data_IF_668753904646
#
_entry.id   IF_668753904646
#
_cell.length_a   1.000
_cell.length_b   1.000
_cell.length_c   1.000
_cell.angle_alpha   90.00
_cell.angle_beta   90.00
_cell.angle_gamma   90.00
#
_symmetry.space_group_name_H-M   'P 1'
#
loop_
_entity.id
_entity.type
_entity.pdbx_description
1 polymer ?
#
# COMPACT_ATOMS: atom_id res chain seq x y z
N UNK A 1 -3.25 19.54 2.20
CA UNK A 1 -3.24 18.55 1.35
C UNK A 1 -1.73 18.75 0.59
N UNK A 2 -0.95 18.15 0.44
CA UNK A 2 0.53 17.95 0.21
C UNK A 2 -0.22 17.40 -1.57
N UNK A 3 0.37 18.56 -2.60
CA UNK A 3 0.03 18.47 -3.82
C UNK A 3 1.43 17.59 -4.41
N UNK A 4 1.25 15.85 -4.54
CA UNK A 4 2.07 15.11 -4.92
C UNK A 4 2.27 15.56 -6.38
N UNK A 5 3.42 15.83 -6.46
CA UNK A 5 4.26 16.38 -8.23
C UNK A 5 3.50 15.62 -9.09
N UNK A 6 2.89 15.51 -10.06
CA UNK A 6 2.46 14.77 -11.08
C UNK A 6 3.37 14.48 -12.42
N UNK A 7 5.11 14.95 -12.44
CA UNK A 7 5.45 14.67 -13.08
C UNK A 7 5.89 13.17 -12.93
N UNK A 8 5.83 12.40 -14.48
CA UNK A 8 5.98 11.20 -14.23
C UNK A 8 7.34 10.29 -14.17
N UNK A 9 7.50 9.52 -13.72
CA UNK A 9 8.85 8.83 -13.95
C UNK A 9 8.96 7.64 -14.99
N UNK A 10 10.13 6.79 -14.77
CA UNK A 10 10.55 5.50 -15.40
C UNK A 10 11.64 4.78 -13.95
N UNK A 11 11.61 3.54 -13.92
CA UNK A 11 12.25 2.82 -13.12
C UNK A 11 12.92 1.83 -14.19
N UNK A 12 14.37 1.85 -13.87
CA UNK A 12 15.54 0.86 -14.30
C UNK A 12 14.76 -0.22 -14.45
N UNK A 13 14.99 -0.77 -15.61
CA UNK A 13 14.36 -2.31 -15.88
C UNK A 13 13.00 -2.85 -16.57
N UNK A 14 12.31 -1.86 -15.87
CA UNK A 14 10.76 -1.59 -15.61
C UNK A 14 10.53 -1.10 -17.20
N UNK A 15 9.50 -1.37 -18.04
CA UNK A 15 9.33 -1.13 -19.37
C UNK A 15 7.89 -0.15 -18.89
N UNK A 16 7.82 1.23 -19.03
CA UNK A 16 6.78 1.97 -18.61
C UNK A 16 6.65 3.22 -18.37
N UNK A 17 5.79 4.08 -18.46
CA UNK A 17 6.52 5.72 -17.68
C UNK A 17 5.07 5.53 -16.36
N UNK A 18 5.41 5.90 -14.60
CA UNK A 18 4.82 5.65 -13.76
C UNK A 18 4.25 7.09 -13.38
N UNK A 19 2.76 7.12 -12.88
CA UNK A 19 2.82 7.95 -11.98
C UNK A 19 2.61 8.19 -10.45
N UNK A 20 2.90 9.28 -10.11
CA UNK A 20 2.80 9.05 -8.51
C UNK A 20 1.11 8.77 -7.91
N UNK A 21 0.97 8.19 -7.10
CA UNK A 21 -0.39 7.59 -6.65
C UNK A 21 -0.19 7.83 -5.08
N UNK A 22 -1.95 8.44 -4.43
CA UNK A 22 -2.02 8.00 -3.18
C UNK A 22 -2.70 6.53 -3.28
N UNK A 23 -2.43 5.84 -2.09
CA UNK A 23 -3.11 4.49 -2.05
C UNK A 23 -3.67 4.29 -0.73
N UNK A 24 -4.71 4.18 -0.96
CA UNK A 24 -5.89 3.25 0.11
C UNK A 24 -5.41 1.90 0.20
N UNK A 25 -4.97 0.87 1.04
CA UNK A 25 -4.82 -0.53 1.12
C UNK A 25 -5.84 -0.69 2.25
N UNK A 26 -6.69 -1.72 2.13
CA UNK A 26 -7.40 -2.50 2.75
C UNK A 26 -6.39 -2.71 4.20
N UNK A 27 -7.32 -2.68 5.37
CA UNK A 27 -6.67 -2.96 6.91
C UNK A 27 -7.36 -3.93 7.70
N UNK A 28 -6.78 -4.75 8.31
CA UNK A 28 -7.23 -5.46 8.71
C UNK A 28 -6.36 -6.03 10.34
N UNK A 29 -6.93 -6.07 11.53
CA UNK A 29 -6.36 -6.19 12.73
C UNK A 29 -6.54 -7.64 12.94
N UNK A 30 -5.76 -8.40 14.16
CA UNK A 30 -5.74 -9.53 14.04
C UNK A 30 -6.75 -9.96 15.25
N UNK A 31 -6.99 -8.40 16.28
CA UNK A 31 -7.70 -8.78 17.20
C UNK A 31 -9.12 -7.52 17.55
N UNK A 32 -10.17 -8.20 17.86
CA UNK A 32 -11.52 -7.89 17.72
C UNK A 32 -11.69 -5.90 17.72
N UNK A 33 -11.37 -5.90 18.90
CA UNK A 33 -10.31 -4.32 19.81
C UNK A 33 -9.80 -3.10 18.79
N UNK A 34 -9.10 -3.60 17.87
CA UNK A 34 -8.40 -2.80 16.36
C UNK A 34 -9.09 -2.86 15.41
N UNK A 35 -9.72 -1.61 15.23
CA UNK A 35 -10.37 -1.34 14.29
C UNK A 35 -9.83 -0.51 13.01
N UNK A 36 -8.85 -0.94 12.29
CA UNK A 36 -7.87 0.25 11.44
C UNK A 36 -8.26 -0.73 10.45
N UNK A 37 -9.38 0.30 9.14
CA UNK A 37 -9.92 -0.51 8.14
C UNK A 37 -8.97 -0.35 7.05
N UNK A 38 -8.18 0.32 7.04
CA UNK A 38 -7.44 0.97 5.88
C UNK A 38 -5.85 1.33 6.67
N UNK A 39 -4.82 1.49 5.11
CA UNK A 39 -3.71 2.70 5.57
C UNK A 39 -3.71 3.20 4.37
N UNK A 40 -3.15 4.42 4.43
CA UNK A 40 -3.08 5.49 3.16
C UNK A 40 -1.34 5.46 2.92
N UNK A 41 -0.31 5.15 2.22
CA UNK A 41 0.57 5.68 1.75
C UNK A 41 0.75 6.14 0.14
N UNK A 42 1.96 6.83 -0.04
CA UNK A 42 2.03 7.23 -1.41
C UNK A 42 3.33 6.13 -2.47
N UNK A 43 3.19 6.31 -3.70
CA UNK A 43 3.71 6.04 -4.79
C UNK A 43 4.03 7.24 -5.24
N UNK A 44 5.63 6.70 -4.90
CA UNK A 44 6.65 7.49 -5.79
C UNK A 44 8.02 6.76 -6.27
N UNK A 45 8.30 7.49 -6.90
CA UNK A 45 9.93 6.66 -7.64
C UNK A 45 10.76 5.79 -6.73
N UNK A 46 11.22 6.80 -5.34
CA UNK A 46 11.94 5.92 -4.98
C UNK A 46 11.52 4.92 -3.68
N UNK A 47 9.65 4.71 -3.73
CA UNK A 47 9.20 3.67 -3.21
C UNK A 47 9.04 2.80 -3.92
N UNK A 48 8.65 2.91 -5.20
CA UNK A 48 8.98 1.63 -5.60
C UNK A 48 10.22 1.06 -6.03
N UNK A 49 11.25 1.95 -6.25
CA UNK A 49 12.77 1.47 -6.53
C UNK A 49 13.29 0.39 -4.87
N UNK A 50 12.68 1.38 -3.70
CA UNK A 50 12.74 0.52 -2.58
C UNK A 50 12.02 -1.05 -2.66
N UNK A 51 11.12 -0.83 -3.12
CA UNK A 51 10.10 -1.85 -3.37
C UNK A 51 11.00 -3.33 -3.93
N UNK A 52 11.33 -2.74 -5.24
CA UNK A 52 12.12 -3.43 -6.04
C UNK A 52 13.14 -4.24 -6.14
N UNK A 53 14.01 -3.19 -4.79
CA UNK A 53 15.86 -3.44 -4.35
C UNK A 53 15.41 -4.82 -3.45
N UNK A 54 14.41 -4.36 -2.36
CA UNK A 54 13.94 -5.30 -1.61
C UNK A 54 13.38 -6.98 -2.08
N UNK A 55 12.73 -6.67 -3.21
CA UNK A 55 12.03 -8.05 -3.75
C UNK A 55 13.34 -8.59 -4.10
N UNK A 56 14.16 -7.93 -5.14
CA UNK A 56 15.36 -8.61 -5.27
C UNK A 56 16.19 -9.31 -4.37
N UNK A 57 16.33 -8.57 -3.34
CA UNK A 57 16.97 -9.46 -2.04
C UNK A 57 16.15 -10.70 -1.49
N UNK A 58 14.86 -10.92 -1.59
CA UNK A 58 14.24 -11.85 -0.98
C UNK A 58 14.41 -12.91 -1.97
N UNK A 59 13.90 -12.50 -3.49
CA UNK A 59 14.10 -13.60 -4.26
C UNK A 59 15.76 -13.98 -4.25
N UNK A 60 16.68 -13.53 -4.42
CA UNK A 60 18.14 -13.91 -4.92
C UNK A 60 18.36 -15.00 -3.22
N UNK A 61 18.04 -14.55 -2.01
CA UNK A 61 18.73 -15.20 -1.32
C UNK A 61 17.56 -16.30 -0.10
N UNK A 62 16.43 -15.96 -1.66
CA UNK A 62 15.21 -17.00 -0.97
C UNK A 62 14.24 -17.03 0.28
N UNK A 63 14.14 -16.01 0.79
CA UNK A 63 13.43 -15.40 2.11
C UNK A 63 12.36 -15.41 2.12
N UNK A 64 11.52 -15.83 2.89
CA UNK A 64 10.20 -15.47 2.82
C UNK A 64 9.67 -14.40 2.84
N UNK A 65 10.08 -13.79 3.63
CA UNK A 65 10.07 -11.73 3.59
C UNK A 65 11.01 -11.32 4.41
N UNK A 66 10.84 -9.75 4.19
CA UNK A 66 12.60 -8.95 4.94
C UNK A 66 11.27 -7.40 5.71
N UNK A 67 11.24 -7.46 6.78
CA UNK A 67 11.19 -6.30 7.20
C UNK A 67 11.70 -5.22 7.35
N UNK A 68 11.51 -4.10 7.51
CA UNK A 68 12.13 -2.78 7.45
C UNK A 68 11.38 -1.98 8.37
N UNK A 69 12.16 -0.84 8.97
CA UNK A 69 11.14 0.00 9.92
C UNK A 69 10.84 1.06 8.88
N UNK A 70 9.37 0.91 8.30
CA UNK A 70 8.82 1.91 7.41
C UNK A 70 7.39 1.92 7.59
N UNK A 71 6.51 2.62 7.43
CA UNK A 71 5.04 2.70 8.00
C UNK A 71 4.16 3.45 6.57
N UNK A 72 2.73 3.32 6.61
CA UNK A 72 2.62 3.64 5.80
C UNK A 72 2.12 5.47 6.02
N UNK A 73 1.93 6.67 5.76
CA UNK A 73 1.27 7.96 6.21
C UNK A 73 0.65 8.20 6.84
N UNK A 74 -0.16 7.58 6.81
CA UNK A 74 -1.67 7.74 7.88
C UNK A 74 -2.14 6.17 8.07
N UNK A 75 -2.73 5.45 9.37
CA UNK A 75 -3.60 4.08 9.43
C UNK A 75 -5.02 4.93 9.71
N UNK A 76 -5.94 4.11 9.74
CA UNK A 76 -7.74 4.60 9.83
C UNK A 76 -7.59 4.69 11.18
N UNK A 77 -8.00 5.33 11.87
CA UNK A 77 -8.12 5.64 13.09
C UNK A 77 -6.67 6.08 14.09
N UNK A 78 -5.61 6.23 13.58
CA UNK A 78 -4.01 6.24 14.06
C UNK A 78 -4.47 6.77 15.82
N UNK A 79 -4.96 7.81 15.88
CA UNK A 79 -4.85 8.62 17.11
C UNK A 79 -5.79 7.66 18.13
N UNK A 80 -6.45 6.78 17.91
CA UNK A 80 -6.88 5.97 18.47
C UNK A 80 -6.21 4.83 19.60
N UNK A 81 -5.22 4.05 18.68
CA UNK A 81 -4.36 2.86 19.02
C UNK A 81 -3.03 3.33 18.85
N UNK A 82 -2.29 4.57 18.22
CA UNK A 82 -1.26 5.13 18.53
C UNK A 82 0.00 3.55 18.02
N UNK A 83 0.17 3.13 17.02
CA UNK A 83 1.11 2.72 15.98
C UNK A 83 2.23 3.21 17.06
N UNK A 84 3.35 1.95 17.22
CA UNK A 84 4.27 2.17 18.09
C UNK A 84 5.68 1.66 17.09
N UNK A 85 5.36 0.63 16.14
CA UNK A 85 6.38 -0.08 15.42
C UNK A 85 6.12 -0.37 14.25
N UNK A 86 5.69 0.64 12.99
CA UNK A 86 5.66 0.45 11.79
C UNK A 86 6.58 -0.19 10.80
N UNK A 87 6.16 -1.23 9.63
CA UNK A 87 6.87 -2.04 9.15
C UNK A 87 5.96 -2.22 7.91
N UNK A 88 7.10 -2.16 7.15
CA UNK A 88 6.64 -2.22 5.37
C UNK A 88 7.68 -4.11 5.64
N UNK A 89 6.81 -4.89 5.52
CA UNK A 89 7.25 -6.02 5.23
C UNK A 89 7.28 -6.53 3.56
N UNK A 90 8.42 -7.10 2.93
CA UNK A 90 8.82 -7.32 1.20
C UNK A 90 8.77 -8.55 1.17
N UNK A 91 7.71 -9.49 0.46
CA UNK A 91 7.87 -11.26 0.07
C UNK A 91 9.03 -11.04 -1.83
N UNK A 92 8.91 -12.22 -2.07
CA UNK A 92 9.52 -12.25 -3.39
C UNK A 92 8.56 -11.74 -4.53
N UNK A 93 7.12 -11.86 -4.24
CA UNK A 93 6.01 -11.01 -5.03
C UNK A 93 5.26 -9.92 -4.34
N UNK A 94 5.13 -10.11 -3.02
CA UNK A 94 3.87 -8.83 -2.64
C UNK A 94 4.81 -7.77 -1.39
N UNK A 95 3.96 -6.75 -1.29
CA UNK A 95 4.48 -6.10 0.13
C UNK A 95 3.23 -6.01 1.04
N UNK A 96 3.39 -5.53 2.13
CA UNK A 96 2.60 -4.89 3.31
C UNK A 96 2.91 -4.54 4.42
N UNK A 97 1.94 -3.41 4.68
CA UNK A 97 2.17 -2.81 6.39
C UNK A 97 1.80 -3.69 7.57
N UNK A 98 2.58 -3.45 8.39
CA UNK A 98 2.37 -4.09 9.96
C UNK A 98 3.02 -3.46 10.95
N UNK A 99 1.60 -2.93 12.06
CA UNK A 99 2.28 -2.36 13.15
C UNK A 99 1.28 -2.93 14.35
N UNK A 100 1.96 -2.24 15.72
CA UNK A 100 1.47 -3.06 16.50
C UNK A 100 1.34 -1.54 17.63
N UNK A 101 -0.29 -1.69 18.45
CA UNK A 101 -0.46 -0.43 19.22
C UNK A 101 -0.05 -0.35 20.00
N UNK A 102 0.30 1.12 21.11
CA UNK A 102 1.33 1.50 22.03
C UNK A 102 1.33 0.88 23.13
N UNK A 103 -0.07 0.59 23.73
CA UNK A 103 -0.54 0.07 25.00
C UNK A 103 -1.87 -1.35 24.49
N UNK A 104 -1.77 -1.91 23.83
CA UNK A 104 -2.03 -3.65 23.71
C UNK A 104 -1.01 -4.29 22.97
N UNK A 105 -2.03 -5.62 23.03
CA UNK A 105 -1.62 -6.64 22.50
C UNK A 105 -2.36 -6.61 20.59
N UNK A 106 -1.61 -7.87 19.81
CA UNK A 106 -2.53 -7.83 18.73
C UNK A 106 -1.61 -6.72 17.61
N UNK A 107 -2.27 -6.91 16.27
CA UNK A 107 -1.15 -6.33 15.27
C UNK A 107 -2.34 -5.99 14.13
N UNK A 108 -1.89 -4.76 13.77
CA UNK A 108 -2.73 -4.15 12.45
C UNK A 108 -2.07 -4.56 11.13
N UNK A 109 -2.59 -4.89 10.05
CA UNK A 109 -1.63 -5.36 8.93
C UNK A 109 -2.30 -4.99 7.63
N UNK A 110 -1.79 -4.66 6.69
CA UNK A 110 -2.48 -4.43 5.40
C UNK A 110 -2.66 -5.54 4.49
N UNK A 111 -3.84 -5.46 3.80
CA UNK A 111 -3.44 -6.94 2.75
C UNK A 111 -2.72 -7.05 2.03
N UNK A 112 -1.54 -7.96 1.86
CA UNK A 112 -0.90 -7.93 0.67
C UNK A 112 -1.33 -7.80 -0.45
N UNK A 113 0.07 -7.02 -1.02
CA UNK A 113 -0.05 -5.80 -2.58
C UNK A 113 1.03 -6.75 -3.48
N UNK A 114 0.37 -6.97 -4.57
CA UNK A 114 1.21 -7.59 -5.31
C UNK A 114 1.63 -6.75 -6.50
N UNK A 115 3.27 -6.72 -6.55
CA UNK A 115 3.57 -5.78 -6.72
C UNK A 115 3.86 -5.69 -8.20
N UNK A 116 3.79 -6.93 -9.19
CA UNK A 116 3.74 -6.96 -10.19
C UNK A 116 2.43 -6.42 -11.10
N UNK A 117 1.26 -7.05 -10.76
CA UNK A 117 -0.22 -6.03 -10.60
C UNK A 117 0.13 -5.11 -10.63
N UNK A 118 0.57 -4.21 -9.66
CA UNK A 118 0.54 -2.80 -9.12
C UNK A 118 1.54 -1.68 -10.23
N UNK A 119 2.40 -2.53 -10.63
CA UNK A 119 3.60 -1.66 -11.28
C UNK A 119 2.75 -1.85 -12.76
N UNK A 120 1.77 -3.08 -13.12
CA UNK A 120 1.12 -2.74 -14.50
C UNK A 120 0.01 -2.15 -14.49
N UNK A 121 -0.52 -2.06 -13.46
CA UNK A 121 -1.18 -0.68 -13.66
C UNK A 121 -0.86 0.67 -13.33
N UNK A 122 -0.19 0.90 -12.67
CA UNK A 122 0.32 2.12 -12.47
C UNK A 122 1.01 3.17 -14.08
N UNK A 123 1.97 1.28 -14.63
CA UNK A 123 2.50 1.92 -15.64
C UNK A 123 1.16 2.25 -17.20
N UNK A 124 -0.01 2.04 -16.75
CA UNK A 124 -1.11 1.87 -17.68
C UNK A 124 -1.40 3.53 -18.03
N UNK A 125 -1.92 4.25 -19.00
CA UNK A 125 -2.64 5.47 -19.57
C UNK A 125 -4.14 5.18 -18.46
N UNK A 126 -4.36 6.23 -17.62
CA UNK A 126 -5.42 6.56 -17.17
C UNK A 126 -6.61 7.06 -17.64
N UNK A 127 -6.74 6.48 -18.88
CA UNK A 127 -7.82 7.45 -19.66
C UNK A 127 -9.20 6.22 -19.60
N UNK A 128 -9.33 5.51 -18.35
CA UNK A 128 -10.69 5.18 -17.89
C UNK A 128 -10.50 4.64 -16.41
N UNK A 129 -11.62 4.06 -16.22
CA UNK A 129 -12.00 3.20 -15.07
C UNK A 129 -10.82 1.76 -15.11
N UNK A 130 -9.62 1.62 -15.15
CA UNK A 130 -9.46 0.17 -14.96
C UNK A 130 -9.58 -0.40 -13.45
N UNK A 131 -10.52 -1.02 -13.36
CA UNK A 131 -10.65 -1.81 -12.12
C UNK A 131 -10.83 -3.20 -12.52
N UNK A 132 -9.54 -3.77 -11.30
CA UNK A 132 -9.32 -5.02 -11.08
C UNK A 132 -10.15 -5.32 -9.80
N UNK A 133 -10.93 -6.16 -9.88
CA UNK A 133 -11.55 -6.79 -8.49
C UNK A 133 -10.70 -6.11 -7.07
N UNK A 134 -9.38 -6.47 -7.27
CA UNK A 134 -8.35 -6.00 -6.20
C UNK A 134 -8.28 -4.43 -6.25
N UNK A 135 -8.46 -3.81 -7.13
CA UNK A 135 -8.06 -2.62 -7.54
C UNK A 135 -8.97 -1.66 -7.95
N UNK A 136 -8.69 -0.33 -7.51
CA UNK A 136 -9.77 0.76 -8.64
C UNK A 136 -9.58 1.84 -7.93
N UNK A 137 -9.44 2.96 -9.49
CA UNK A 137 -9.12 4.19 -9.64
C UNK A 137 -10.39 5.58 -9.20
N UNK A 138 -9.84 5.94 -8.09
CA UNK A 138 -11.39 7.08 -7.95
C UNK A 138 -10.63 8.23 -7.88
N UNK A 139 -10.94 9.69 -8.50
CA UNK A 139 -10.35 10.49 -8.57
C UNK A 139 -8.78 11.10 -8.53
N UNK A 140 -8.09 10.20 -8.81
CA UNK A 140 -6.64 10.00 -8.79
C UNK A 140 -5.70 9.40 -7.61
N UNK A 141 -6.58 8.78 -7.53
CA UNK A 141 -6.47 7.91 -5.77
C UNK A 141 -6.71 6.73 -6.13
N UNK A 142 -5.76 5.47 -5.54
CA UNK A 142 -5.69 4.09 -6.31
C UNK A 142 -6.57 3.67 -4.86
N UNK A 143 -7.17 2.41 -4.67
CA UNK A 143 -7.83 1.49 -3.70
C UNK A 143 -7.21 0.62 -4.15
N UNK A 144 -6.92 0.07 -2.71
CA UNK A 144 -6.32 -1.68 -3.15
C UNK A 144 -7.20 -2.68 -2.00
N UNK A 145 -8.30 -3.47 -2.36
CA UNK A 145 -8.60 -4.34 -1.38
C UNK A 145 -8.51 -5.51 -1.89
N UNK A 146 -8.29 -6.75 -0.47
CA UNK A 146 -8.36 -8.17 -1.66
C UNK A 146 -9.57 -8.88 -1.43
N UNK A 147 -10.95 -8.37 -1.28
CA UNK A 147 -12.15 -8.46 -0.94
C UNK A 147 -13.07 -7.21 -2.07
N UNK A 148 -12.86 -6.49 -1.92
CA UNK A 148 -13.36 -5.30 -2.90
C UNK A 148 -13.31 -3.44 -2.28
N UNK A 149 -12.62 -3.07 -3.68
CA UNK A 149 -12.32 -2.27 -3.75
C UNK A 149 -12.96 -0.70 -3.47
N UNK A 150 -14.31 -0.96 -4.27
CA UNK A 150 -15.30 -0.32 -4.71
C UNK A 150 -16.32 0.31 -2.84
N UNK A 151 -16.17 -1.08 -2.03
CA UNK A 151 -16.61 -0.83 -0.93
C UNK A 151 -15.45 0.07 0.08
N UNK A 152 -14.36 -0.45 -0.12
CA UNK A 152 -13.10 0.06 0.79
C UNK A 152 -13.30 2.02 0.41
N UNK A 153 -13.48 2.21 -1.13
CA UNK A 153 -13.08 3.47 -1.54
C UNK A 153 -14.24 4.39 -0.69
N UNK A 154 -15.58 3.50 -0.36
CA UNK A 154 -17.16 4.01 -0.10
C UNK A 154 -16.70 4.48 1.38
N UNK A 155 -15.85 3.34 2.59
CA UNK A 155 -15.41 3.18 3.94
C UNK A 155 -14.23 4.34 3.69
N UNK A 156 -13.80 4.72 3.16
CA UNK A 156 -12.59 5.84 3.00
C UNK A 156 -13.34 6.92 3.26
N UNK A 157 -14.42 7.35 2.16
CA UNK A 157 -14.68 8.74 1.61
C UNK A 157 -16.03 8.70 2.94
N UNK A 158 -16.35 7.78 3.71
CA UNK A 158 -17.21 8.42 5.14
C UNK A 158 -16.28 8.80 5.66
N UNK A 159 -15.22 8.46 5.91
CA UNK A 159 -14.09 8.72 7.25
C UNK A 159 -12.98 9.60 7.15
N UNK A 160 -13.32 10.49 6.11
CA UNK A 160 -12.26 11.92 5.40
C UNK A 160 -13.42 13.17 5.71
#
# INVERSE_FOLDING_TARGET
MEQISQSTFTLPGVIGTFRPAVVFAEAFSVEEHLHARWARFEITESFLLQILRLQAVCKENKLTDLRVFSGPSQWDQEEHWRPDVPHLHISGADFWYQAVPKYGDGMVQTQAIPIEPLLRLLAQHRTGEHDRKDFKWVNGVLYFSGSDADLLAEDVAEAI
#
